data_IF_356154614725
#
_entry.id   IF_356154614725
#
_cell.length_a   1.000
_cell.length_b   1.000
_cell.length_c   1.000
_cell.angle_alpha   90.00
_cell.angle_beta   90.00
_cell.angle_gamma   90.00
#
_symmetry.space_group_name_H-M   'P 1'
#
loop_
_entity.id
_entity.type
_entity.pdbx_description
1 polymer ?
#
# COMPACT_ATOMS: atom_id res chain seq x y z
N UNK A 1 -16.55 3.91 -10.46
CA UNK A 1 -16.31 4.70 -11.43
C UNK A 1 -17.07 5.52 -12.48
N UNK A 2 -16.87 7.04 -12.32
CA UNK A 2 -17.69 7.24 -13.78
C UNK A 2 -16.57 7.71 -15.09
N UNK A 3 -17.07 7.48 -15.96
CA UNK A 3 -16.09 7.67 -17.24
C UNK A 3 -15.27 8.35 -17.13
N UNK A 4 -15.21 9.68 -16.74
CA UNK A 4 -14.40 11.08 -16.60
C UNK A 4 -13.31 10.41 -15.48
N UNK A 5 -12.96 9.31 -14.80
CA UNK A 5 -12.21 8.68 -13.75
C UNK A 5 -11.16 7.76 -14.21
N UNK A 6 -11.83 7.19 -15.72
CA UNK A 6 -10.79 6.39 -16.64
C UNK A 6 -9.68 7.09 -16.76
N UNK A 7 -8.80 6.45 -16.30
CA UNK A 7 -7.08 7.05 -16.78
C UNK A 7 -6.81 5.65 -17.79
N UNK A 8 -5.61 6.43 -18.96
CA UNK A 8 -5.01 5.35 -19.60
C UNK A 8 -3.90 4.43 -18.48
N UNK A 9 -3.54 3.50 -19.20
CA UNK A 9 -2.77 2.54 -18.10
C UNK A 9 -1.21 3.57 -17.39
N UNK A 10 -1.45 3.32 -16.21
CA UNK A 10 -0.26 4.10 -15.70
C UNK A 10 1.18 3.35 -15.97
N UNK A 11 1.43 2.28 -16.57
CA UNK A 11 2.70 1.65 -17.14
C UNK A 11 2.61 2.13 -18.76
N UNK A 12 2.01 1.85 -19.50
CA UNK A 12 2.21 1.88 -21.06
C UNK A 12 1.77 2.80 -21.76
N UNK A 13 0.20 3.49 -20.92
CA UNK A 13 -0.11 4.80 -21.21
C UNK A 13 -0.82 4.43 -22.43
N UNK A 14 -1.24 3.26 -22.53
CA UNK A 14 -2.22 2.67 -23.66
C UNK A 14 -4.07 2.90 -23.04
N UNK A 15 -5.21 2.46 -23.76
CA UNK A 15 -6.64 2.37 -23.77
C UNK A 15 -6.81 0.76 -22.57
N UNK A 16 -7.34 1.25 -21.52
CA UNK A 16 -7.91 0.32 -20.97
C UNK A 16 -9.09 -0.62 -21.51
N UNK A 17 -8.82 -2.16 -21.14
CA UNK A 17 -9.70 -2.66 -21.61
C UNK A 17 -11.01 -3.09 -20.77
N UNK A 18 -12.01 -3.85 -22.04
CA UNK A 18 -13.00 -4.47 -20.92
C UNK A 18 -12.64 -4.67 -19.35
N UNK A 19 -12.02 -5.29 -19.41
CA UNK A 19 -11.51 -5.97 -18.08
C UNK A 19 -9.78 -4.80 -17.59
N UNK A 20 -9.59 -4.23 -16.72
CA UNK A 20 -8.63 -3.59 -16.40
C UNK A 20 -8.30 -3.65 -14.45
N UNK A 21 -7.36 -3.40 -14.09
CA UNK A 21 -6.87 -3.76 -13.05
C UNK A 21 -6.89 -2.22 -11.68
N UNK A 22 -7.33 -2.08 -10.56
CA UNK A 22 -6.87 -0.76 -9.83
C UNK A 22 -6.20 -1.41 -8.96
N UNK A 23 -4.92 -1.03 -8.74
CA UNK A 23 -4.15 -1.57 -7.96
C UNK A 23 -3.50 -0.10 -6.54
N UNK A 24 -4.29 -0.49 -5.50
CA UNK A 24 -3.86 0.66 -4.79
C UNK A 24 -2.47 0.07 -3.80
N UNK A 25 -1.28 1.16 -3.68
CA UNK A 25 -0.16 0.55 -2.91
C UNK A 25 -0.30 1.51 -1.94
N UNK A 26 0.15 1.18 -0.37
CA UNK A 26 0.25 1.71 0.48
C UNK A 26 1.53 1.45 1.44
N UNK A 27 2.05 2.57 1.33
CA UNK A 27 3.35 2.65 2.05
C UNK A 27 2.93 2.80 3.47
N UNK A 28 3.03 1.92 4.66
CA UNK A 28 3.52 2.32 5.76
C UNK A 28 5.01 1.97 6.62
N UNK A 29 4.76 3.28 7.25
CA UNK A 29 6.08 3.49 8.81
C UNK A 29 5.53 2.10 9.52
N UNK A 30 6.68 2.32 10.16
CA UNK A 30 6.77 1.85 11.77
C UNK A 30 6.91 2.41 13.12
N UNK A 31 6.15 3.15 13.66
CA UNK A 31 6.33 3.78 14.70
C UNK A 31 7.06 2.93 15.94
N UNK A 32 8.47 3.26 15.76
CA UNK A 32 8.95 2.25 17.10
C UNK A 32 9.00 2.62 17.94
N UNK A 33 8.58 3.83 18.29
CA UNK A 33 8.03 3.97 19.96
C UNK A 33 6.65 3.40 20.57
N UNK A 34 5.97 3.46 19.56
CA UNK A 34 4.62 2.84 19.79
C UNK A 34 4.70 1.48 19.83
N UNK A 35 5.48 0.69 18.85
CA UNK A 35 5.60 -0.84 18.81
C UNK A 35 6.60 -1.45 20.46
N UNK A 36 7.26 -0.44 20.99
CA UNK A 36 8.52 -0.68 21.62
C UNK A 36 7.19 -0.33 22.90
N UNK A 37 6.08 0.39 23.32
CA UNK A 37 5.44 0.61 24.08
C UNK A 37 4.55 -0.62 24.27
N UNK A 38 3.99 -1.51 23.36
CA UNK A 38 3.09 -2.44 23.43
C UNK A 38 3.82 -3.62 23.17
N UNK A 39 5.28 -3.85 22.80
CA UNK A 39 6.55 -5.01 23.38
C UNK A 39 6.82 -4.76 25.18
N UNK A 40 7.06 -3.33 25.40
CA UNK A 40 7.46 -3.22 27.08
C UNK A 40 6.19 -3.77 27.88
N UNK A 41 4.75 -3.00 27.34
CA UNK A 41 3.89 -3.90 28.05
C UNK A 41 3.39 -5.35 27.95
N UNK A 42 4.04 -5.74 26.87
CA UNK A 42 3.52 -7.37 26.84
C UNK A 42 4.64 -7.93 27.82
N UNK A 43 6.02 -7.86 27.87
CA UNK A 43 6.65 -8.04 28.95
C UNK A 43 6.26 -7.59 29.96
N UNK A 44 5.72 -6.82 30.89
CA UNK A 44 5.10 -6.45 31.76
C UNK A 44 3.72 -7.49 32.59
N UNK A 45 2.94 -7.66 31.52
CA UNK A 45 1.85 -9.01 31.37
C UNK A 45 2.25 -10.05 31.41
N UNK A 46 3.39 -10.21 31.16
CA UNK A 46 3.72 -11.83 31.26
C UNK A 46 3.61 -12.61 29.69
N UNK A 47 4.04 -11.81 28.72
CA UNK A 47 3.61 -12.36 27.22
C UNK A 47 2.58 -11.88 26.81
N UNK A 48 1.50 -11.03 27.18
CA UNK A 48 -0.07 -11.50 27.11
C UNK A 48 0.27 -9.93 26.23
N UNK A 49 0.54 -10.51 24.79
CA UNK A 49 -0.15 -9.03 23.86
C UNK A 49 -0.94 -8.49 23.81
N UNK A 50 -2.75 -9.37 23.83
CA UNK A 50 -3.95 -9.00 23.57
C UNK A 50 -4.27 -8.15 24.97
N UNK A 51 -3.91 -8.07 25.87
CA UNK A 51 -3.61 -7.28 27.24
C UNK A 51 -3.18 -5.82 26.96
N UNK A 52 -1.96 -5.67 26.06
CA UNK A 52 -0.33 -4.67 25.99
C UNK A 52 -1.02 -4.09 24.92
N UNK A 53 -1.78 -5.07 24.07
CA UNK A 53 -2.61 -3.81 22.98
C UNK A 53 -3.06 -2.95 23.86
N UNK A 54 -3.79 -3.60 24.51
CA UNK A 54 -5.46 -2.63 24.89
C UNK A 54 -5.32 -1.77 25.70
N UNK A 55 -3.88 -1.43 26.27
CA UNK A 55 -4.08 -1.02 27.45
C UNK A 55 -2.40 0.44 26.89
N UNK A 56 -1.64 -0.06 26.04
CA UNK A 56 -1.09 0.63 24.86
C UNK A 56 -2.24 2.12 24.80
N UNK A 57 -0.99 2.97 24.79
CA UNK A 57 -1.99 4.67 24.59
C UNK A 57 -1.53 5.07 23.11
N UNK A 58 -0.64 4.13 22.31
CA UNK A 58 -1.00 3.89 20.62
C UNK A 58 -1.16 2.85 20.54
N UNK A 59 -1.59 1.86 20.10
CA UNK A 59 -2.26 0.80 19.68
C UNK A 59 -1.38 0.60 18.29
N UNK A 60 -1.88 1.71 17.57
CA UNK A 60 -1.34 1.43 16.18
C UNK A 60 0.07 1.51 15.94
N UNK A 61 0.46 0.42 15.41
CA UNK A 61 2.35 0.41 15.50
C UNK A 61 2.41 1.11 14.42
N UNK A 62 1.71 1.07 13.18
CA UNK A 62 2.08 1.79 11.80
C UNK A 62 1.20 3.05 11.12
N UNK A 63 1.75 4.14 10.73
CA UNK A 63 1.56 5.14 10.27
C UNK A 63 1.18 5.28 9.07
N UNK A 64 0.64 5.88 8.05
CA UNK A 64 0.17 6.00 6.81
C UNK A 64 1.38 7.18 6.22
N UNK A 65 2.26 6.58 4.98
CA UNK A 65 3.19 7.46 4.46
C UNK A 65 2.57 8.19 3.48
N UNK A 66 2.11 6.83 2.53
CA UNK A 66 1.97 7.50 0.61
C UNK A 66 0.86 6.22 0.29
N UNK A 67 -0.42 6.67 -0.43
CA UNK A 67 -0.94 5.69 -0.93
C UNK A 67 -1.24 5.95 -2.16
N UNK A 68 -0.46 5.31 -3.14
CA UNK A 68 -0.64 5.35 -4.69
C UNK A 68 -1.80 4.50 -5.08
N UNK A 69 -2.91 5.34 -6.08
CA UNK A 69 -3.38 4.54 -6.96
C UNK A 69 -3.19 4.19 -8.10
N UNK A 70 -3.29 3.30 -8.37
CA UNK A 70 -2.59 3.88 -10.21
C UNK A 70 -3.37 2.37 -11.03
N UNK A 71 -4.24 2.87 -12.13
CA UNK A 71 -4.57 2.17 -13.20
C UNK A 71 -3.94 0.82 -13.66
N UNK A 72 -4.20 0.01 -14.23
CA UNK A 72 -3.18 -0.71 -15.16
C UNK A 72 -3.97 -2.16 -16.00
N UNK A 73 -3.71 -1.74 -17.51
CA UNK A 73 -4.44 -2.87 -18.21
C UNK A 73 -4.00 -4.09 -18.08
N UNK A 74 -5.07 -4.72 -18.57
CA UNK A 74 -4.72 -6.55 -18.54
C UNK A 74 -3.69 -6.94 -18.69
N UNK A 75 -2.63 -6.83 -19.86
CA UNK A 75 -1.18 -6.88 -20.91
C UNK A 75 -0.42 -6.66 -19.92
N UNK A 76 -0.48 -5.47 -18.80
CA UNK A 76 0.50 -5.01 -18.43
C UNK A 76 0.57 -5.85 -16.75
N UNK A 77 -0.57 -6.40 -16.53
CA UNK A 77 -0.98 -6.99 -15.39
C UNK A 77 0.23 -7.93 -15.08
N UNK A 78 0.43 -8.92 -16.21
CA UNK A 78 1.25 -9.88 -16.50
C UNK A 78 2.62 -9.85 -16.11
N UNK A 79 3.11 -8.37 -16.89
CA UNK A 79 4.52 -8.34 -16.99
C UNK A 79 5.23 -7.02 -16.04
N UNK A 80 4.19 -6.46 -15.01
CA UNK A 80 4.73 -5.68 -13.92
C UNK A 80 5.30 -6.41 -12.84
N UNK A 81 6.77 -6.13 -12.48
CA UNK A 81 7.05 -5.84 -11.02
C UNK A 81 6.41 -5.27 -10.31
N UNK A 82 6.38 -5.70 -8.77
CA UNK A 82 5.86 -4.60 -7.85
C UNK A 82 6.03 -3.42 -7.41
N UNK A 83 7.66 -3.17 -8.04
CA UNK A 83 8.30 -2.30 -7.62
C UNK A 83 8.13 -0.65 -8.37
N UNK A 84 7.66 -1.20 -9.64
CA UNK A 84 6.62 -0.38 -10.92
C UNK A 84 5.81 0.40 -10.21
N UNK A 85 4.56 -0.19 -9.41
CA UNK A 85 3.83 0.03 -8.87
C UNK A 85 4.35 0.59 -7.94
N UNK A 86 4.91 0.69 -6.89
CA UNK A 86 5.48 1.06 -5.75
C UNK A 86 6.05 2.24 -5.61
N UNK A 87 6.83 2.92 -6.97
CA UNK A 87 7.68 3.82 -7.13
C UNK A 87 6.55 4.76 -8.06
N UNK A 88 5.26 4.62 -8.36
CA UNK A 88 4.62 5.60 -9.11
C UNK A 88 5.75 6.48 -10.50
N UNK A 89 6.44 5.16 -10.88
CA UNK A 89 7.29 5.08 -12.14
C UNK A 89 6.08 5.17 -13.35
N UNK A 90 5.61 6.39 -13.89
CA UNK A 90 5.13 6.07 -15.38
C UNK A 90 5.86 5.84 -16.21
N UNK A 91 5.65 4.71 -17.06
CA UNK A 91 6.80 3.94 -17.83
C UNK A 91 6.72 5.00 -19.07
N UNK A 92 8.16 5.07 -19.30
CA UNK A 92 7.81 6.26 -20.63
C UNK A 92 7.26 5.49 -22.15
N UNK A 93 6.23 5.31 -22.91
CA UNK A 93 5.87 4.94 -24.11
C UNK A 93 7.05 5.49 -24.80
N UNK A 94 7.00 3.89 -25.81
CA UNK A 94 8.17 4.13 -26.86
C UNK A 94 8.91 3.21 -26.68
N UNK A 95 9.37 2.24 -27.63
CA UNK A 95 8.99 2.03 -29.10
C UNK A 95 8.37 1.09 -29.18
#
# INVERSE_FOLDING_TARGET
MKLSELKPCDVCGGPLGMLFYRVTAEQMMIDASAANQVLGLSTMFGGRLGLAEVMAPAADVTMDLQTNTSMICDKCAYEISLVRVLLGVRGKAGE
#
